data_IF_259291789946
#
_entry.id   IF_259291789946
#
_cell.length_a   1.000
_cell.length_b   1.000
_cell.length_c   1.000
_cell.angle_alpha   90.00
_cell.angle_beta   90.00
_cell.angle_gamma   90.00
#
_symmetry.space_group_name_H-M   'P 1'
#
loop_
_entity.id
_entity.type
_entity.pdbx_description
1 polymer ?
#
# COMPACT_ATOMS: atom_id res chain seq x y z
N UNK A 1 0.56 15.41 8.84
CA UNK A 1 0.35 14.66 9.58
C UNK A 1 -0.54 15.50 10.52
N UNK A 2 -0.29 16.02 11.77
CA UNK A 2 -0.93 16.35 12.73
C UNK A 2 -2.30 17.22 12.08
N UNK A 3 -2.09 18.20 11.50
CA UNK A 3 -3.20 18.60 10.19
C UNK A 3 -4.32 17.75 9.83
N UNK A 4 -3.74 17.02 9.91
CA UNK A 4 -4.13 15.55 9.05
C UNK A 4 -5.26 14.34 9.83
N UNK A 5 -4.50 14.46 11.38
CA UNK A 5 -5.09 13.47 12.07
C UNK A 5 -6.17 14.57 12.98
N UNK A 6 -7.54 14.20 12.39
CA UNK A 6 -8.62 14.81 12.94
C UNK A 6 -9.79 13.70 13.62
N UNK A 7 -9.55 13.35 14.94
CA UNK A 7 -10.47 12.01 15.39
C UNK A 7 -11.52 12.34 15.92
N UNK A 8 -12.44 11.91 15.85
CA UNK A 8 -14.13 11.96 16.15
C UNK A 8 -14.12 10.72 17.20
N UNK A 9 -15.08 10.75 18.37
CA UNK A 9 -15.29 10.33 19.65
C UNK A 9 -15.94 8.82 18.64
N UNK A 10 -17.30 9.01 17.71
CA UNK A 10 -17.49 8.07 16.86
C UNK A 10 -17.74 8.25 15.74
N UNK A 11 -18.42 7.15 15.06
CA UNK A 11 -19.22 7.42 13.35
C UNK A 11 -20.52 8.63 14.08
N UNK A 12 -21.08 8.21 14.43
CA UNK A 12 -22.61 8.93 14.58
C UNK A 12 -22.38 10.64 14.87
N UNK A 13 -21.20 10.79 15.61
CA UNK A 13 -20.97 11.90 15.59
C UNK A 13 -20.33 12.56 14.39
N UNK A 14 -19.71 12.11 13.87
CA UNK A 14 -19.01 12.52 12.52
C UNK A 14 -20.56 12.97 11.77
N UNK A 15 -21.34 11.74 11.43
CA UNK A 15 -22.22 11.69 10.74
C UNK A 15 -23.41 12.95 10.75
N UNK A 16 -23.31 13.18 12.38
CA UNK A 16 -24.14 14.25 12.76
C UNK A 16 -23.49 15.66 12.35
N UNK A 17 -22.18 15.59 11.87
CA UNK A 17 -21.65 17.00 11.42
C UNK A 17 -21.77 17.01 10.18
N UNK A 18 -21.70 16.06 9.02
CA UNK A 18 -22.13 16.00 8.11
C UNK A 18 -23.05 14.82 7.48
N UNK A 19 -24.55 15.54 7.86
CA UNK A 19 -25.49 14.67 7.80
C UNK A 19 -25.90 14.43 5.77
N UNK A 20 -25.33 15.41 4.74
CA UNK A 20 -25.73 15.02 3.51
C UNK A 20 -24.80 14.11 3.34
N UNK A 21 -23.63 14.00 3.94
CA UNK A 21 -22.82 12.22 3.21
C UNK A 21 -23.38 11.23 3.50
N UNK A 22 -24.46 11.05 4.37
CA UNK A 22 -25.08 9.49 4.79
C UNK A 22 -23.82 8.89 5.29
N UNK A 23 -22.79 9.12 5.89
CA UNK A 23 -21.62 8.27 6.30
C UNK A 23 -21.92 7.21 6.95
N UNK A 24 -22.85 7.05 8.07
CA UNK A 24 -23.39 6.15 8.75
C UNK A 24 -23.74 4.78 7.48
N UNK A 25 -25.05 5.16 6.73
CA UNK A 25 -24.78 4.46 5.64
C UNK A 25 -24.05 3.55 4.76
N UNK A 26 -23.19 4.66 4.62
CA UNK A 26 -22.26 4.05 3.64
C UNK A 26 -21.07 2.91 4.81
N UNK A 27 -20.56 3.27 5.90
CA UNK A 27 -19.57 2.56 6.46
C UNK A 27 -20.73 0.92 6.75
N UNK A 28 -22.30 0.97 7.06
CA UNK A 28 -22.69 -0.08 6.96
C UNK A 28 -22.79 -0.99 6.17
N UNK A 29 -23.22 -0.13 4.44
CA UNK A 29 -23.11 -0.82 3.42
C UNK A 29 -21.74 -1.50 3.41
N UNK A 30 -20.91 -0.80 3.79
CA UNK A 30 -19.16 -1.36 3.38
C UNK A 30 -18.86 -2.37 4.17
N UNK A 31 -19.02 -2.54 5.59
CA UNK A 31 -18.72 -3.60 6.49
C UNK A 31 -19.71 -4.83 6.71
N UNK A 32 -20.99 -4.72 5.84
CA UNK A 32 -21.67 -5.34 5.79
C UNK A 32 -22.54 -5.41 6.75
N UNK A 33 -22.67 -4.25 7.80
CA UNK A 33 -23.51 -4.11 9.28
C UNK A 33 -25.26 -3.79 9.02
N UNK A 34 -26.01 -4.80 9.88
CA UNK A 34 -27.15 -4.26 9.96
C UNK A 34 -27.62 -3.27 10.33
N UNK A 35 -28.33 -2.66 10.35
CA UNK A 35 -29.38 -1.19 10.23
C UNK A 35 -29.40 -1.16 11.94
N UNK A 36 -29.13 -2.04 12.83
CA UNK A 36 -29.04 -2.11 14.17
C UNK A 36 -27.85 -2.06 14.73
N UNK A 37 -27.10 -2.51 14.15
CA UNK A 37 -25.54 -2.80 14.42
C UNK A 37 -25.06 -1.13 15.19
N UNK A 38 -24.64 -1.08 16.53
CA UNK A 38 -24.27 -0.32 17.15
C UNK A 38 -22.67 0.58 16.30
N UNK A 39 -22.60 1.81 16.09
CA UNK A 39 -21.63 2.20 15.47
C UNK A 39 -20.89 3.20 16.16
N UNK A 40 -21.30 3.23 17.43
CA UNK A 40 -20.40 4.23 18.71
C UNK A 40 -19.29 3.51 18.74
N UNK A 41 -18.85 2.36 18.51
CA UNK A 41 -17.55 1.73 18.78
C UNK A 41 -16.76 2.46 17.95
N UNK A 42 -16.70 3.00 16.58
CA UNK A 42 -15.92 2.54 16.00
C UNK A 42 -15.42 4.51 15.91
N UNK A 43 -14.28 4.48 16.31
CA UNK A 43 -13.55 5.51 16.27
C UNK A 43 -12.94 6.06 14.74
N UNK A 44 -13.36 7.26 14.41
CA UNK A 44 -13.37 7.81 13.26
C UNK A 44 -12.31 8.82 12.99
N UNK A 45 -11.15 8.56 12.17
CA UNK A 45 -9.82 9.71 11.61
C UNK A 45 -10.30 10.34 10.09
N UNK A 46 -11.07 11.83 10.43
CA UNK A 46 -10.68 12.18 9.27
C UNK A 46 -9.59 13.53 9.02
N UNK A 47 -9.11 13.23 7.66
CA UNK A 47 -7.97 13.53 7.34
C UNK A 47 -7.99 14.90 6.83
N UNK A 48 -9.17 15.19 6.41
CA UNK A 48 -9.88 16.36 5.52
C UNK A 48 -10.98 17.32 6.19
N UNK A 49 -11.23 17.75 7.17
CA UNK A 49 -12.55 18.25 7.64
C UNK A 49 -12.81 19.15 6.64
N UNK A 50 -12.23 19.92 6.29
CA UNK A 50 -12.48 21.36 5.70
C UNK A 50 -13.49 20.63 4.25
N UNK A 51 -12.62 19.72 4.14
CA UNK A 51 -12.95 19.03 2.60
C UNK A 51 -14.44 18.15 2.61
N UNK A 52 -14.59 17.58 3.72
CA UNK A 52 -16.06 17.13 3.68
C UNK A 52 -16.99 18.45 4.39
N UNK A 53 -16.44 19.52 4.84
CA UNK A 53 -17.95 20.41 5.40
C UNK A 53 -17.61 20.94 3.52
N UNK A 54 -16.79 21.61 2.86
CA UNK A 54 -17.36 21.46 1.68
C UNK A 54 -18.09 20.75 0.55
N UNK A 55 -17.68 19.40 0.79
CA UNK A 55 -18.29 18.36 -0.11
C UNK A 55 -20.04 18.05 0.76
N UNK A 56 -20.57 18.73 1.81
CA UNK A 56 -21.57 18.56 2.58
C UNK A 56 -22.48 19.35 2.30
N UNK A 57 -22.03 21.00 2.31
CA UNK A 57 -22.57 21.91 1.64
C UNK A 57 -22.73 21.92 0.43
N UNK A 58 -22.35 21.20 -0.63
CA UNK A 58 -22.73 21.44 -1.95
C UNK A 58 -23.77 20.04 -2.40
N UNK A 59 -24.01 18.97 -1.69
CA UNK A 59 -25.02 18.19 -1.13
C UNK A 59 -26.22 19.05 -0.46
N UNK A 60 -26.17 20.14 0.65
CA UNK A 60 -27.40 20.20 1.17
C UNK A 60 -27.63 21.30 0.47
N UNK A 61 -27.09 22.41 -0.12
CA UNK A 61 -27.14 23.51 -0.92
C UNK A 61 -28.41 22.80 -3.12
N UNK A 62 -28.26 21.64 -2.77
CA UNK A 62 -28.65 21.08 -3.82
C UNK A 62 -27.92 21.16 -5.13
N UNK A 63 -26.79 21.85 -4.91
CA UNK A 63 -26.26 22.52 -6.57
C UNK A 63 -25.12 20.97 -6.76
N UNK A 64 -25.43 19.78 -6.72
CA UNK A 64 -25.04 18.44 -7.54
C UNK A 64 -26.74 17.56 -6.56
N UNK A 65 -26.81 16.99 -8.14
CA UNK A 65 -28.07 16.19 -7.64
C UNK A 65 -27.88 14.93 -7.97
N UNK A 66 -28.23 14.01 -6.99
CA UNK A 66 -27.94 12.46 -6.79
C UNK A 66 -27.49 11.58 -8.52
N UNK A 67 -27.84 11.78 -9.35
CA UNK A 67 -27.28 11.65 -11.06
C UNK A 67 -26.72 12.28 -11.13
N UNK A 68 -26.50 13.60 -10.92
CA UNK A 68 -24.82 13.73 -11.43
C UNK A 68 -23.66 13.68 -10.69
N UNK A 69 -23.76 13.12 -9.04
CA UNK A 69 -22.92 12.53 -8.41
C UNK A 69 -22.71 11.00 -8.69
N UNK A 70 -23.90 10.18 -8.95
CA UNK A 70 -23.81 9.22 -9.27
C UNK A 70 -23.16 9.15 -11.04
N UNK A 71 -23.21 9.72 -11.69
CA UNK A 71 -22.81 9.58 -13.11
C UNK A 71 -20.82 10.25 -13.29
N UNK A 72 -20.95 11.17 -12.26
CA UNK A 72 -19.18 11.28 -11.70
C UNK A 72 -18.48 9.93 -11.34
N UNK A 73 -19.05 9.37 -10.65
CA UNK A 73 -18.99 8.31 -9.67
C UNK A 73 -18.69 6.77 -10.88
N UNK A 74 -19.49 7.02 -11.91
CA UNK A 74 -19.71 5.91 -13.06
C UNK A 74 -18.66 6.49 -13.72
N UNK A 75 -18.36 7.46 -14.50
CA UNK A 75 -17.52 8.04 -14.63
C UNK A 75 -16.16 7.69 -14.65
N UNK A 76 -16.00 7.90 -13.31
CA UNK A 76 -14.62 7.21 -12.75
C UNK A 76 -14.41 6.13 -12.69
N UNK A 77 -15.38 5.55 -12.03
CA UNK A 77 -15.21 3.99 -12.42
C UNK A 77 -14.65 3.32 -13.67
N UNK A 78 -15.24 3.85 -14.28
CA UNK A 78 -15.01 3.20 -15.84
C UNK A 78 -13.98 3.71 -16.71
N UNK A 79 -13.44 5.12 -15.91
CA UNK A 79 -12.12 5.14 -16.33
C UNK A 79 -10.95 4.66 -15.58
N UNK A 80 -11.31 4.19 -14.64
CA UNK A 80 -10.19 3.67 -13.37
C UNK A 80 -10.18 1.68 -14.17
N UNK A 81 -10.83 1.35 -14.64
CA UNK A 81 -11.24 0.55 -14.43
C UNK A 81 -11.12 -0.48 -16.30
N UNK A 82 -11.53 0.61 -17.09
CA UNK A 82 -11.85 0.15 -18.90
C UNK A 82 -11.39 -0.45 -19.74
N UNK A 83 -9.55 -0.20 -19.04
CA UNK A 83 -8.69 -0.52 -19.34
C UNK A 83 -8.23 -1.97 -19.20
N UNK A 84 -8.74 -2.98 -17.73
CA UNK A 84 -9.16 -3.91 -17.31
C UNK A 84 -10.44 -4.73 -18.06
N UNK A 85 -11.50 -3.87 -18.49
CA UNK A 85 -12.54 -4.31 -18.76
C UNK A 85 -12.63 -4.49 -19.98
N UNK A 86 -12.04 -3.94 -21.53
CA UNK A 86 -11.67 -3.88 -22.76
C UNK A 86 -13.14 -3.19 -23.05
N UNK A 87 -13.15 -1.87 -22.20
CA UNK A 87 -14.60 -0.95 -22.38
C UNK A 87 -13.80 -0.02 -23.16
N UNK A 88 -14.03 0.32 -24.42
CA UNK A 88 -13.91 1.44 -25.40
C UNK A 88 -14.20 2.64 -24.87
N UNK A 89 -13.77 3.21 -24.64
CA UNK A 89 -14.08 4.47 -23.87
C UNK A 89 -14.28 5.65 -25.37
N UNK A 90 -15.05 6.36 -26.26
CA UNK A 90 -14.51 7.00 -27.28
C UNK A 90 -14.51 8.28 -26.88
N UNK A 91 -12.89 8.78 -27.82
CA UNK A 91 -11.95 9.32 -27.72
C UNK A 91 -13.19 10.62 -28.79
N UNK A 92 -12.81 11.97 -27.94
CA UNK A 92 -13.43 13.26 -28.81
C UNK A 92 -13.03 13.09 -30.42
N UNK A 93 -12.71 12.24 -30.76
CA UNK A 93 -12.41 12.77 -32.25
C UNK A 93 -13.50 11.52 -33.37
N UNK A 94 -14.31 10.52 -32.45
CA UNK A 94 -14.98 10.04 -32.80
C UNK A 94 -14.33 8.42 -33.73
N UNK A 95 -13.39 8.35 -33.19
CA UNK A 95 -12.52 6.71 -33.52
C UNK A 95 -13.17 6.36 -32.26
N UNK A 96 -13.50 4.87 -32.17
CA UNK A 96 -13.46 3.97 -31.37
C UNK A 96 -11.78 3.48 -31.04
N UNK A 97 -11.28 4.18 -30.18
CA UNK A 97 -10.45 4.14 -29.63
C UNK A 97 -10.61 1.81 -28.99
N UNK A 98 -10.46 1.01 -30.22
CA UNK A 98 -10.37 -0.42 -29.76
C UNK A 98 -8.82 -0.28 -29.17
N UNK A 99 -9.57 -0.35 -27.81
CA UNK A 99 -8.42 -0.57 -26.81
C UNK A 99 -8.62 0.99 -26.03
N UNK A 100 -9.15 1.06 -24.59
CA UNK A 100 -8.63 2.23 -23.88
C UNK A 100 -7.03 2.15 -23.36
N UNK A 101 -6.24 1.39 -24.27
CA UNK A 101 -4.22 1.14 -24.28
C UNK A 101 -4.41 2.55 -24.78
N UNK A 102 -5.20 3.02 -26.16
CA UNK A 102 -5.02 4.47 -27.00
C UNK A 102 -5.05 5.51 -26.51
N UNK A 103 -6.27 5.50 -25.40
CA UNK A 103 -6.73 6.86 -24.60
C UNK A 103 -5.56 7.34 -23.90
N UNK A 104 -4.58 6.66 -23.33
CA UNK A 104 -3.30 6.93 -22.74
C UNK A 104 -2.21 7.68 -23.64
N UNK A 105 -2.32 7.49 -25.20
CA UNK A 105 -1.45 8.32 -25.91
C UNK A 105 -2.43 9.08 -26.71
N UNK A 106 -3.91 8.97 -26.55
CA UNK A 106 -4.48 10.41 -27.13
C UNK A 106 -3.87 11.46 -26.66
N UNK A 107 -3.46 12.63 -27.63
CA UNK A 107 -2.84 14.01 -27.28
C UNK A 107 -3.79 15.28 -26.81
N UNK A 108 -5.39 14.86 -26.85
CA UNK A 108 -6.70 15.16 -26.50
C UNK A 108 -6.87 14.60 -24.56
N UNK A 109 -6.57 13.40 -24.71
CA UNK A 109 -6.58 13.10 -23.35
C UNK A 109 -6.12 13.20 -22.39
N UNK A 110 -6.32 14.40 -21.33
CA UNK A 110 -5.55 15.01 -20.49
C UNK A 110 -5.61 13.91 -18.98
N UNK A 111 -5.30 12.69 -18.66
CA UNK A 111 -5.21 12.02 -17.57
C UNK A 111 -5.00 12.65 -16.39
N UNK A 112 -4.74 14.37 -16.42
CA UNK A 112 -4.17 15.20 -15.19
C UNK A 112 -5.34 15.86 -14.83
N UNK A 113 -6.89 16.03 -14.90
CA UNK A 113 -7.65 16.39 -14.50
C UNK A 113 -8.07 16.22 -13.04
N UNK A 114 -7.48 14.65 -12.97
CA UNK A 114 -7.94 14.12 -11.39
C UNK A 114 -7.11 13.65 -10.54
N UNK A 115 -6.88 15.42 -9.32
CA UNK A 115 -6.63 15.39 -8.21
C UNK A 115 -5.24 14.86 -8.46
N UNK A 116 -4.66 16.52 -8.00
CA UNK A 116 -3.25 16.88 -7.62
C UNK A 116 -3.83 16.31 -5.56
N UNK A 117 -3.42 15.17 -5.54
CA UNK A 117 -3.81 15.73 -3.89
C UNK A 117 -2.63 14.08 -3.72
N UNK A 118 -1.86 14.67 -2.85
CA UNK A 118 -1.17 13.45 -1.54
C UNK A 118 -2.22 12.96 -1.17
N UNK A 119 -2.83 12.10 -1.04
CA UNK A 119 -3.78 11.42 -0.32
C UNK A 119 -4.42 9.94 -1.00
N UNK A 120 -3.51 8.71 0.01
CA UNK A 120 -3.37 7.48 -1.01
C UNK A 120 -2.78 7.14 -1.78
N UNK A 121 -1.35 6.57 -1.29
CA UNK A 121 -0.61 6.09 -2.76
C UNK A 121 -1.05 5.44 -3.42
N UNK A 122 -1.61 5.46 -4.83
CA UNK A 122 -2.20 4.57 -5.52
C UNK A 122 -0.99 3.59 -5.92
N UNK A 123 -1.56 2.53 -5.31
CA UNK A 123 -0.70 1.41 -5.77
C UNK A 123 -0.65 1.47 -7.62
N UNK A 124 0.46 2.13 -8.00
CA UNK A 124 0.89 2.82 -9.14
C UNK A 124 0.57 1.99 -10.51
N UNK A 125 -0.48 1.84 -10.78
CA UNK A 125 -0.95 0.87 -12.44
C UNK A 125 -0.16 1.90 -12.99
N UNK A 126 0.81 0.55 -13.59
CA UNK A 126 1.27 0.59 -14.76
C UNK A 126 0.16 0.62 -16.12
N UNK A 127 -0.22 0.95 -16.09
CA UNK A 127 -0.95 0.63 -17.84
C UNK A 127 0.11 -0.02 -18.24
N UNK A 128 -1.03 -1.52 -19.12
CA UNK A 128 -0.57 -2.55 -19.49
C UNK A 128 0.30 -1.95 -21.02
N UNK A 129 1.27 -0.72 -21.04
CA UNK A 129 2.53 -0.31 -21.06
C UNK A 129 3.83 -0.82 -20.91
N UNK A 130 3.88 -1.80 -20.92
CA UNK A 130 4.86 -2.47 -20.97
C UNK A 130 6.24 -2.03 -21.90
N UNK A 131 5.69 -1.02 -22.67
CA UNK A 131 6.21 -0.29 -24.01
C UNK A 131 7.88 -0.60 -24.63
N UNK A 132 8.59 -0.67 -23.16
CA UNK A 132 10.14 -0.61 -22.93
C UNK A 132 10.72 -2.09 -22.52
N UNK A 133 9.64 -2.93 -22.40
CA UNK A 133 10.21 -4.39 -21.94
C UNK A 133 9.48 -5.67 -22.51
N UNK A 134 8.57 -5.56 -23.41
CA UNK A 134 7.82 -6.65 -23.97
C UNK A 134 8.43 -6.76 -25.61
N UNK A 135 8.69 -7.96 -25.48
CA UNK A 135 9.35 -8.10 -26.72
C UNK A 135 8.34 -8.31 -27.87
N UNK A 136 6.90 -8.63 -27.51
CA UNK A 136 6.10 -8.42 -28.49
C UNK A 136 4.78 -8.01 -27.62
N UNK A 137 3.13 -8.15 -28.44
CA UNK A 137 1.96 -7.74 -27.63
C UNK A 137 1.75 -8.82 -26.50
N UNK A 138 2.44 -10.50 -26.09
CA UNK A 138 2.01 -11.40 -25.61
C UNK A 138 2.63 -11.01 -24.66
N UNK A 139 3.42 -10.67 -24.47
CA UNK A 139 4.54 -10.39 -23.28
C UNK A 139 4.40 -9.13 -22.80
N UNK A 140 3.66 -8.38 -23.55
CA UNK A 140 2.65 -7.24 -22.80
C UNK A 140 1.50 -7.32 -22.01
N UNK A 141 0.64 -8.19 -22.38
CA UNK A 141 -0.41 -8.91 -21.61
C UNK A 141 0.40 -9.57 -20.55
N UNK A 142 0.72 -10.87 -20.68
CA UNK A 142 1.58 -11.79 -19.74
C UNK A 142 2.10 -10.59 -18.59
N UNK A 143 2.92 -9.87 -19.18
CA UNK A 143 3.40 -8.94 -17.60
C UNK A 143 2.06 -8.16 -16.97
N UNK A 144 1.16 -7.29 -17.90
CA UNK A 144 0.26 -6.79 -16.64
C UNK A 144 -0.76 -7.69 -16.10
N UNK A 145 -0.83 -9.24 -16.45
CA UNK A 145 -1.64 -10.12 -16.18
C UNK A 145 -0.52 -10.48 -14.50
N UNK A 146 0.68 -10.46 -15.01
CA UNK A 146 1.40 -10.83 -13.45
C UNK A 146 1.40 -9.66 -12.14
N UNK A 147 1.43 -8.34 -13.62
CA UNK A 147 1.74 -7.04 -12.19
C UNK A 147 0.47 -7.46 -11.05
N UNK A 148 -1.02 -7.61 -12.36
CA UNK A 148 -1.91 -7.49 -11.61
C UNK A 148 -2.28 -8.87 -10.23
N UNK A 149 -1.64 -9.52 -10.45
CA UNK A 149 -1.64 -10.78 -9.23
C UNK A 149 -0.73 -10.12 -8.46
N UNK A 150 0.55 -9.50 -8.76
CA UNK A 150 1.19 -9.21 -7.69
C UNK A 150 0.87 -7.73 -6.50
N UNK A 151 -0.43 -7.12 -7.16
CA UNK A 151 -0.71 -6.00 -6.65
C UNK A 151 -1.97 -6.47 -5.99
N UNK A 152 -2.84 -7.56 -6.23
CA UNK A 152 -4.43 -8.24 -5.61
C UNK A 152 -3.98 -9.26 -4.84
N UNK A 153 -2.95 -9.63 -4.89
CA UNK A 153 -2.30 -11.16 -4.53
C UNK A 153 -1.10 -11.37 -3.48
N UNK A 154 -0.72 -9.95 -3.15
CA UNK A 154 1.26 -9.84 -3.06
C UNK A 154 1.57 -11.33 -2.44
N UNK A 155 1.68 -11.55 -1.74
CA UNK A 155 2.49 -12.44 -1.12
C UNK A 155 2.15 -14.09 -1.92
N UNK A 156 1.23 -14.83 -2.71
CA UNK A 156 1.24 -15.78 -3.48
C UNK A 156 2.04 -15.78 -4.83
N UNK A 157 2.58 -14.98 -5.65
CA UNK A 157 3.46 -14.79 -7.00
C UNK A 157 4.13 -14.25 -6.11
N UNK A 158 4.48 -13.88 -5.21
CA UNK A 158 5.92 -12.78 -3.89
C UNK A 158 6.46 -14.56 -3.54
N UNK A 159 5.62 -15.11 -3.09
CA UNK A 159 6.18 -16.41 -2.42
C UNK A 159 7.04 -17.63 -3.40
N UNK A 160 6.79 -17.87 -4.83
CA UNK A 160 6.90 -18.44 -5.69
C UNK A 160 7.90 -17.60 -6.16
N UNK A 161 8.19 -16.53 -6.46
CA UNK A 161 9.04 -15.87 -6.85
C UNK A 161 10.46 -15.50 -5.60
N UNK A 162 10.60 -16.10 -4.43
CA UNK A 162 11.20 -16.34 -3.61
C UNK A 162 11.62 -17.50 -3.73
N UNK A 163 10.98 -18.58 -3.39
CA UNK A 163 11.22 -19.71 -3.36
C UNK A 163 11.94 -20.53 -4.65
N UNK A 164 11.95 -19.74 -5.49
CA UNK A 164 12.64 -20.34 -6.72
C UNK A 164 14.21 -19.86 -6.85
N UNK A 165 14.33 -19.14 -6.26
CA UNK A 165 15.88 -18.02 -5.82
C UNK A 165 16.52 -19.24 -5.11
N UNK A 166 17.83 -19.64 -5.97
CA UNK A 166 18.51 -21.03 -4.97
C UNK A 166 19.49 -20.07 -4.01
N UNK A 167 20.03 -18.84 -4.54
CA UNK A 167 20.76 -17.93 -2.98
C UNK A 167 19.92 -17.56 -2.28
N UNK A 168 18.47 -17.36 -1.94
CA UNK A 168 17.55 -16.49 -1.37
C UNK A 168 17.74 -16.76 0.32
N UNK A 169 18.31 -17.83 0.94
CA UNK A 169 18.91 -17.72 2.39
C UNK A 169 20.30 -16.81 2.44
N UNK A 170 20.95 -17.04 1.53
CA UNK A 170 22.49 -16.41 1.67
C UNK A 170 21.95 -14.66 1.44
N UNK A 171 21.58 -14.71 0.42
CA UNK A 171 20.89 -13.04 0.33
C UNK A 171 20.08 -12.76 1.84
N UNK A 172 18.91 -13.03 2.60
CA UNK A 172 18.55 -12.53 3.57
C UNK A 172 19.64 -12.30 4.65
N UNK A 173 20.65 -13.24 5.07
CA UNK A 173 21.73 -13.25 5.67
C UNK A 173 22.57 -12.22 5.46
N UNK A 174 22.78 -11.86 4.21
CA UNK A 174 23.89 -10.56 4.24
C UNK A 174 22.95 -9.75 4.33
N UNK A 175 21.64 -9.65 4.11
CA UNK A 175 20.81 -7.91 3.85
C UNK A 175 20.80 -7.83 5.63
N UNK A 176 20.98 -8.75 6.45
CA UNK A 176 20.23 -8.83 7.94
C UNK A 176 21.56 -8.37 8.32
N UNK A 177 22.55 -8.58 7.77
CA UNK A 177 23.78 -8.45 8.41
C UNK A 177 24.55 -6.16 8.06
N UNK A 178 23.98 -6.45 6.56
CA UNK A 178 24.04 -4.67 6.30
C UNK A 178 22.85 -3.88 6.98
N UNK A 179 22.00 -4.25 7.05
CA UNK A 179 21.06 -3.37 7.83
C UNK A 179 21.67 -2.96 9.47
N UNK A 180 22.18 -4.43 9.83
CA UNK A 180 22.64 -4.00 11.21
C UNK A 180 23.65 -3.14 11.54
N UNK A 181 24.87 -3.24 10.69
CA UNK A 181 25.81 -2.22 10.60
C UNK A 181 24.87 -1.17 10.25
N UNK A 182 24.28 -0.86 9.33
CA UNK A 182 23.88 0.70 9.15
C UNK A 182 23.21 1.42 10.35
N UNK A 183 22.00 0.23 10.58
CA UNK A 183 21.50 1.05 11.45
C UNK A 183 22.56 1.13 13.48
N UNK A 184 23.37 0.43 13.28
CA UNK A 184 24.25 0.97 14.62
C UNK A 184 24.93 2.16 14.36
N UNK A 185 25.65 1.91 12.85
CA UNK A 185 26.45 3.45 12.49
C UNK A 185 25.69 4.35 12.37
N UNK A 186 23.90 4.56 12.22
CA UNK A 186 23.44 5.56 12.57
C UNK A 186 22.85 6.61 13.75
N UNK A 187 22.85 5.47 14.63
CA UNK A 187 22.85 5.14 16.13
C UNK A 187 24.52 6.22 16.79
N UNK A 188 25.42 6.00 16.14
CA UNK A 188 27.02 6.44 16.16
C UNK A 188 26.76 8.03 16.14
N UNK A 189 26.33 8.36 14.52
CA UNK A 189 25.79 9.06 13.95
C UNK A 189 24.87 10.43 14.89
N UNK A 190 23.96 9.86 15.36
CA UNK A 190 22.96 10.43 16.51
C UNK A 190 24.06 11.04 17.05
N UNK A 191 24.65 10.23 18.07
CA UNK A 191 25.14 10.85 18.77
C UNK A 191 26.68 11.43 18.93
N UNK A 192 26.72 12.04 18.09
CA UNK A 192 27.76 13.44 16.94
C UNK A 192 26.79 14.71 17.24
N UNK A 193 25.46 14.65 16.83
CA UNK A 193 24.46 15.46 16.74
C UNK A 193 24.51 16.83 17.66
N UNK A 194 25.19 18.07 17.36
CA UNK A 194 25.09 19.28 18.79
C UNK A 194 23.94 19.82 18.64
N UNK A 195 22.87 19.94 17.71
CA UNK A 195 21.69 20.44 17.09
C UNK A 195 20.46 20.19 18.39
N UNK A 196 20.83 18.74 18.91
CA UNK A 196 19.53 17.46 19.35
C UNK A 196 19.72 17.76 20.94
N UNK A 197 18.62 18.23 21.49
CA UNK A 197 18.24 18.24 23.23
C UNK A 197 18.60 16.60 23.58
N UNK A 198 19.23 16.73 24.85
CA UNK A 198 19.43 14.67 24.97
C UNK A 198 18.41 14.18 25.63
N UNK A 199 17.50 14.49 25.67
CA UNK A 199 16.16 14.00 25.72
C UNK A 199 15.54 13.48 24.21
N UNK A 200 15.47 14.35 23.64
CA UNK A 200 15.27 14.34 22.20
C UNK A 200 16.52 13.25 21.46
N UNK A 201 17.50 12.93 21.74
CA UNK A 201 18.64 11.94 21.01
C UNK A 201 18.07 10.29 21.90
N UNK A 202 17.92 10.92 23.44
CA UNK A 202 17.47 9.50 23.73
C UNK A 202 15.79 8.66 23.23
N UNK A 203 15.18 9.67 22.60
CA UNK A 203 14.19 8.94 22.12
C UNK A 203 14.30 9.08 20.74
N UNK A 204 15.30 9.17 20.18
CA UNK A 204 15.91 8.90 18.77
C UNK A 204 16.30 7.80 18.59
N UNK A 205 17.20 7.24 20.25
CA UNK A 205 18.25 6.13 20.22
C UNK A 205 16.49 4.72 20.03
N UNK A 206 15.84 5.03 21.15
CA UNK A 206 14.91 4.44 21.53
C UNK A 206 14.20 4.02 20.10
N UNK A 207 13.33 4.87 19.43
CA UNK A 207 12.80 4.23 18.48
C UNK A 207 13.97 3.98 17.07
N UNK A 208 15.33 4.08 17.17
CA UNK A 208 15.72 3.02 16.37
C UNK A 208 16.21 1.68 16.84
N UNK A 209 16.10 1.56 18.46
CA UNK A 209 16.08 0.13 18.98
C UNK A 209 14.91 -0.89 18.63
N UNK A 210 13.73 -0.12 18.41
CA UNK A 210 13.01 -0.81 18.44
C UNK A 210 11.99 -0.82 17.23
N UNK A 211 13.00 -0.39 15.98
CA UNK A 211 12.53 -0.55 14.53
C UNK A 211 12.53 -1.79 14.67
N UNK A 212 11.10 -2.40 13.97
CA UNK A 212 11.11 -3.17 12.98
C UNK A 212 11.85 -3.69 11.74
N UNK A 213 12.42 -4.90 11.62
CA UNK A 213 13.21 -5.13 10.29
C UNK A 213 12.76 -6.70 9.53
N UNK A 214 12.38 -5.93 8.68
CA UNK A 214 11.36 -7.03 7.67
C UNK A 214 12.24 -7.06 6.32
N UNK A 215 12.66 -8.81 6.88
CA UNK A 215 14.00 -9.03 5.64
C UNK A 215 13.46 -9.92 4.37
N UNK A 216 13.59 -9.65 3.50
CA UNK A 216 13.48 -10.04 1.81
C UNK A 216 12.36 -10.71 1.71
N UNK A 217 11.82 -11.30 2.65
CA UNK A 217 10.53 -12.25 2.63
C UNK A 217 9.51 -12.18 3.79
N UNK A 218 8.36 -11.87 4.60
CA UNK A 218 7.54 -12.44 5.85
C UNK A 218 7.51 -13.91 6.12
N UNK A 219 8.45 -13.83 7.39
CA UNK A 219 8.52 -14.80 8.32
C UNK A 219 7.85 -16.20 8.21
N UNK A 220 6.09 -15.71 8.03
CA UNK A 220 5.28 -17.03 7.34
C UNK A 220 5.51 -17.72 6.18
N UNK A 221 6.52 -17.24 5.20
CA UNK A 221 6.77 -18.25 4.66
C UNK A 221 7.69 -19.58 4.90
N UNK A 222 8.26 -18.94 6.28
CA UNK A 222 8.36 -20.29 6.44
C UNK A 222 10.00 -20.67 6.16
N UNK A 223 10.38 -22.13 5.70
CA UNK A 223 11.10 -22.86 4.77
C UNK A 223 10.89 -23.09 3.12
N UNK A 224 9.80 -22.63 3.44
CA UNK A 224 9.26 -23.39 1.78
C UNK A 224 9.21 -24.59 1.33
N UNK A 225 8.99 -25.42 2.51
CA UNK A 225 8.67 -26.32 2.69
C UNK A 225 6.98 -26.93 2.94
N UNK A 226 6.27 -26.29 3.86
CA UNK A 226 5.26 -26.01 4.50
C UNK A 226 4.64 -24.57 3.64
N UNK A 227 3.65 -24.98 3.28
CA UNK A 227 2.34 -24.13 2.39
C UNK A 227 1.33 -23.86 3.50
N UNK A 228 1.00 -24.13 4.40
CA UNK A 228 -0.04 -23.98 5.41
C UNK A 228 -0.63 -22.95 5.82
N UNK A 229 0.49 -21.94 6.29
CA UNK A 229 0.56 -20.64 6.37
C UNK A 229 0.19 -19.40 5.38
N UNK A 230 0.88 -19.88 4.30
CA UNK A 230 0.66 -19.13 2.56
C UNK A 230 -0.92 -19.33 2.50
N UNK A 231 -1.09 -20.79 2.40
CA UNK A 231 -2.50 -21.33 1.77
C UNK A 231 -3.88 -20.16 2.72
N UNK A 232 -3.27 -20.16 4.19
CA UNK A 232 -4.25 -19.97 5.40
C UNK A 232 -4.35 -18.48 4.64
N UNK A 233 -3.42 -17.61 4.47
CA UNK A 233 -3.44 -16.36 4.27
C UNK A 233 -4.01 -16.02 2.93
N UNK A 234 -3.64 -17.13 1.96
CA UNK A 234 -4.87 -16.96 0.95
C UNK A 234 -6.52 -17.59 0.79
N UNK A 235 -7.06 -18.05 1.63
CA UNK A 235 -8.03 -19.14 1.71
C UNK A 235 -9.00 -17.83 0.76
N UNK A 236 -9.26 -16.96 0.85
CA UNK A 236 -10.09 -15.98 0.32
C UNK A 236 -10.26 -16.79 -1.15
N UNK A 237 -9.28 -16.74 -1.88
CA UNK A 237 -8.96 -16.72 -3.12
C UNK A 237 -9.03 -18.30 -3.61
N UNK A 238 -9.71 -18.84 -3.16
CA UNK A 238 -9.91 -20.18 -3.65
C UNK A 238 -10.53 -20.40 -4.81
N UNK A 239 -11.81 -19.47 -4.79
CA UNK A 239 -12.53 -20.00 -5.81
C UNK A 239 -11.93 -19.46 -7.53
N UNK A 240 -10.60 -19.03 -7.33
CA UNK A 240 -9.70 -19.41 -8.79
C UNK A 240 -8.98 -20.18 -8.87
N UNK A 241 -8.52 -20.67 -8.08
CA UNK A 241 -8.13 -22.38 -8.43
C UNK A 241 -8.68 -23.49 -9.32
N UNK A 242 -10.11 -23.40 -9.26
CA UNK A 242 -10.74 -23.93 -10.72
C UNK A 242 -11.83 -22.76 -11.15
N UNK A 243 -11.26 -22.28 -12.26
CA UNK A 243 -11.94 -21.03 -12.98
C UNK A 243 -12.95 -21.38 -14.00
N UNK A 244 -13.76 -22.89 -13.72
CA UNK A 244 -14.64 -23.32 -14.74
C UNK A 244 -15.50 -22.22 -15.30
N UNK A 245 -15.68 -21.48 -16.12
CA UNK A 245 -16.82 -20.76 -16.47
C UNK A 245 -16.89 -19.29 -16.08
N UNK A 246 -15.59 -19.12 -15.25
CA UNK A 246 -15.44 -17.75 -14.59
C UNK A 246 -14.51 -16.56 -15.91
N UNK A 247 -15.03 -15.52 -15.87
CA UNK A 247 -14.55 -14.83 -16.77
C UNK A 247 -13.41 -13.85 -16.13
N UNK A 248 -12.60 -13.01 -16.75
CA UNK A 248 -11.85 -12.24 -16.35
C UNK A 248 -12.27 -11.12 -15.44
N UNK A 249 -13.15 -10.66 -15.51
CA UNK A 249 -14.00 -9.95 -14.63
C UNK A 249 -14.38 -10.27 -13.26
N UNK A 250 -15.04 -11.54 -13.13
CA UNK A 250 -14.99 -12.54 -12.09
C UNK A 250 -13.40 -12.66 -11.09
N UNK A 251 -12.38 -12.88 -12.34
CA UNK A 251 -11.40 -13.04 -11.75
C UNK A 251 -10.87 -11.77 -10.95
N UNK A 252 -10.81 -10.55 -11.55
CA UNK A 252 -10.51 -9.17 -11.18
C UNK A 252 -11.17 -8.71 -9.71
N UNK A 253 -12.72 -9.04 -9.52
CA UNK A 253 -13.60 -8.80 -8.25
C UNK A 253 -13.05 -10.04 -7.50
N UNK A 254 -12.79 -10.77 -7.22
CA UNK A 254 -12.31 -11.99 -6.57
C UNK A 254 -11.12 -11.81 -5.94
N UNK A 255 -9.36 -11.16 -6.86
CA UNK A 255 -8.90 -10.75 -6.81
C UNK A 255 -8.60 -9.36 -6.03
N UNK A 256 -9.36 -8.47 -6.19
CA UNK A 256 -9.59 -7.18 -5.28
C UNK A 256 -10.18 -7.68 -3.93
N UNK A 257 -11.76 -8.16 -4.06
CA UNK A 257 -11.75 -8.51 -2.95
C UNK A 257 -11.56 -9.53 -1.83
N UNK A 258 -10.16 -10.55 -2.23
CA UNK A 258 -9.69 -10.57 -1.40
C UNK A 258 -8.38 -9.70 -0.73
N UNK A 259 -8.09 -9.03 -1.49
CA UNK A 259 -6.79 -8.06 -1.04
C UNK A 259 -7.73 -7.16 -0.10
N UNK A 260 -8.52 -6.63 -0.23
CA UNK A 260 -9.72 -5.91 0.41
C UNK A 260 -10.10 -6.35 1.98
N UNK A 261 -10.57 -7.31 1.61
CA UNK A 261 -10.83 -8.20 3.20
C UNK A 261 -10.00 -8.44 4.25
N UNK A 262 -8.15 -9.20 3.49
CA UNK A 262 -7.48 -9.51 4.22
C UNK A 262 -6.56 -7.70 4.53
N UNK A 263 -6.51 -7.20 3.63
CA UNK A 263 -5.41 -6.12 4.09
C UNK A 263 -5.88 -4.73 3.99
N UNK A 264 -7.70 -4.33 4.64
CA UNK A 264 -7.83 -2.99 5.05
C UNK A 264 -9.62 -3.29 5.87
N UNK A 265 -10.41 -4.57 5.77
CA UNK A 265 -11.14 -4.42 6.28
C UNK A 265 -11.03 -5.80 7.54
N UNK A 266 -11.15 -7.29 7.65
CA UNK A 266 -10.32 -7.42 8.55
C UNK A 266 -9.47 -7.28 9.71
N UNK A 267 -8.79 -6.23 9.27
CA UNK A 267 -7.82 -5.89 9.86
C UNK A 267 -8.28 -4.71 10.99
N UNK A 268 -9.12 -4.37 10.87
CA UNK A 268 -10.10 -3.08 11.70
C UNK A 268 -10.61 -3.49 13.22
N UNK A 269 -10.06 -5.21 13.09
CA UNK A 269 -10.51 -5.85 14.59
C UNK A 269 -9.37 -6.43 15.48
N UNK A 270 -8.07 -5.95 14.45
CA UNK A 270 -6.85 -6.85 14.59
C UNK A 270 -5.95 -5.77 15.45
N UNK A 271 -5.05 -6.67 16.42
CA UNK A 271 -4.04 -5.74 16.38
C UNK A 271 -2.85 -5.52 14.91
N UNK A 272 -2.11 -4.49 15.16
CA UNK A 272 -1.53 -3.95 13.98
C UNK A 272 -0.02 -4.86 13.64
N UNK A 273 -0.17 -5.66 12.83
CA UNK A 273 1.13 -6.06 12.19
C UNK A 273 2.15 -5.57 11.62
N UNK A 274 3.18 -5.53 12.63
CA UNK A 274 4.19 -4.65 12.00
C UNK A 274 5.42 -5.32 11.32
N UNK A 275 5.28 -6.51 10.66
CA UNK A 275 5.72 -7.55 10.56
C UNK A 275 5.28 -7.86 8.71
N UNK A 276 3.97 -7.22 8.74
CA UNK A 276 3.21 -7.21 7.51
C UNK A 276 4.44 -6.22 6.35
N UNK A 277 4.61 -6.63 4.79
CA UNK A 277 4.89 -5.90 4.40
C UNK A 277 4.25 -5.07 3.64
N UNK A 278 3.04 -5.65 3.02
CA UNK A 278 1.74 -4.36 2.78
C UNK A 278 1.83 -4.82 1.08
N UNK A 279 3.26 -5.13 0.45
CA UNK A 279 3.54 -4.95 -0.94
C UNK A 279 4.23 -6.67 -0.76
N UNK A 280 4.44 -7.12 -2.15
CA UNK A 280 5.01 -8.80 -2.55
C UNK A 280 5.94 -8.61 -2.41
N UNK A 281 7.00 -9.45 -1.98
CA UNK A 281 8.45 -10.05 -1.93
C UNK A 281 9.01 -9.97 -3.29
N UNK A 282 8.13 -9.71 -4.50
CA UNK A 282 8.67 -9.66 -5.93
C UNK A 282 8.89 -8.31 -6.13
N UNK A 283 8.65 -7.01 -5.28
CA UNK A 283 8.16 -5.62 -5.52
C UNK A 283 9.90 -5.59 -6.08
N UNK A 284 10.31 -4.71 -6.81
CA UNK A 284 11.11 -3.60 -6.61
C UNK A 284 11.42 -2.34 -5.97
N UNK A 285 11.50 -2.25 -4.69
CA UNK A 285 11.31 -1.27 -3.42
C UNK A 285 12.09 -1.19 -2.86
N UNK A 286 12.11 -0.42 -1.76
CA UNK A 286 12.65 -0.28 -0.50
C UNK A 286 11.14 0.63 0.42
N UNK A 287 10.93 0.10 1.70
CA UNK A 287 10.42 1.67 2.16
C UNK A 287 10.18 1.04 4.12
N UNK A 288 9.73 2.41 4.60
CA UNK A 288 9.58 2.87 6.00
C UNK A 288 7.91 2.85 6.32
N UNK A 289 7.65 2.04 7.29
CA UNK A 289 6.36 2.46 8.00
C UNK A 289 5.99 2.66 9.06
N UNK A 290 5.94 4.71 8.90
CA UNK A 290 6.09 5.25 9.94
C UNK A 290 5.23 4.66 11.24
N UNK A 291 3.86 4.32 11.20
CA UNK A 291 2.65 3.77 11.89
C UNK A 291 3.26 2.51 12.74
N UNK A 292 4.08 1.91 11.65
CA UNK A 292 4.63 0.46 12.53
C UNK A 292 5.86 0.55 12.78
N UNK A 293 6.60 1.80 12.76
CA UNK A 293 7.97 1.74 12.96
C UNK A 293 8.78 0.92 12.70
N UNK A 294 9.03 -0.12 11.18
CA UNK A 294 9.12 -0.70 10.54
C UNK A 294 9.83 -0.38 9.19
N UNK A 295 11.10 -1.06 8.95
CA UNK A 295 11.49 -0.86 7.69
C UNK A 295 11.74 -2.27 6.62
N UNK A 296 11.61 -1.91 5.55
CA UNK A 296 11.33 -3.56 4.70
C UNK A 296 12.27 -3.46 3.46
N UNK A 297 12.66 -4.89 3.16
CA UNK A 297 13.55 -5.33 1.84
C UNK A 297 13.18 -6.04 1.57
N UNK A 298 12.20 -5.72 0.54
CA UNK A 298 11.35 -7.05 -0.48
C UNK A 298 12.99 -7.55 -1.44
N UNK A 299 12.41 -8.95 -1.61
CA UNK A 299 13.70 -9.49 -2.28
C UNK A 299 13.87 -9.07 -3.87
N UNK A 300 12.95 -8.14 -4.57
CA UNK A 300 12.30 -7.92 -5.82
C UNK A 300 13.50 -6.68 -6.00
N UNK A 301 14.00 -5.93 -5.15
CA UNK A 301 15.16 -4.85 -4.82
C UNK A 301 16.52 -5.53 -4.73
N UNK A 302 16.65 -6.60 -4.72
CA UNK A 302 18.36 -6.96 -4.66
C UNK A 302 18.61 -7.93 -5.65
N UNK A 303 19.09 -6.79 -6.69
CA UNK A 303 19.09 -7.22 -8.07
C UNK A 303 20.49 -6.33 -8.32
N UNK A 304 21.70 -6.48 -9.09
CA UNK A 304 22.42 -5.65 -9.80
C UNK A 304 21.09 -4.16 -10.52
N UNK A 305 21.75 -3.34 -10.25
CA UNK A 305 22.96 -2.87 -9.51
C UNK A 305 23.07 -2.34 -8.39
N UNK A 306 22.14 -2.46 -7.59
CA UNK A 306 21.72 -2.07 -6.09
C UNK A 306 22.64 -3.74 -5.48
N UNK A 307 22.77 -4.55 -5.13
CA UNK A 307 23.22 -5.60 -4.53
C UNK A 307 23.45 -7.16 -5.83
N UNK A 308 24.47 -8.03 -5.30
CA UNK A 308 24.74 -8.70 -5.72
C UNK A 308 25.54 -9.92 -5.03
N UNK A 309 25.65 -10.80 -3.79
CA UNK A 309 26.45 -11.48 -3.42
C UNK A 309 28.04 -11.91 -4.22
N UNK A 310 28.37 -11.72 -5.58
CA UNK A 310 29.72 -11.38 -5.69
C UNK A 310 30.65 -10.05 -5.98
N UNK A 311 29.43 -9.07 -5.07
CA UNK A 311 30.07 -8.05 -5.27
C UNK A 311 31.13 -7.75 -4.36
N UNK A 312 32.27 -6.85 -4.44
CA UNK A 312 32.87 -6.13 -3.41
C UNK A 312 32.11 -5.57 -2.46
N UNK A 313 31.96 -5.68 -0.75
CA UNK A 313 31.22 -5.01 -0.47
C UNK A 313 31.11 -3.48 -0.25
N UNK A 314 31.73 -3.08 -0.58
CA UNK A 314 31.52 -1.36 -1.01
C UNK A 314 30.81 -1.33 -1.69
N UNK A 315 30.26 -1.65 -3.30
CA UNK A 315 29.05 -2.21 -3.99
C UNK A 315 27.85 -1.89 -3.09
N UNK A 316 27.64 -3.12 -2.85
CA UNK A 316 26.62 -3.49 -1.28
C UNK A 316 26.18 -2.35 -0.76
N UNK A 317 26.92 -1.75 0.02
CA UNK A 317 27.12 -0.27 0.55
C UNK A 317 26.69 0.95 0.20
N UNK A 318 27.34 0.83 -1.07
CA UNK A 318 26.94 2.00 -1.87
C UNK A 318 25.43 2.06 -2.54
N UNK A 319 25.24 0.80 -2.83
CA UNK A 319 23.35 0.39 -3.04
C UNK A 319 22.62 0.07 -2.40
N UNK A 320 22.53 -1.28 -1.89
CA UNK A 320 21.25 -1.76 -0.57
C UNK A 320 21.24 -1.32 0.88
N UNK A 321 22.83 -1.21 0.90
CA UNK A 321 22.71 -0.46 2.47
C UNK A 321 22.94 1.00 2.81
N UNK A 322 22.77 1.66 1.54
CA UNK A 322 22.49 3.02 1.32
C UNK A 322 20.93 3.35 1.08
N UNK A 323 20.48 2.62 0.67
CA UNK A 323 18.97 2.05 0.69
C UNK A 323 17.93 1.98 1.60
N UNK A 324 19.25 1.13 2.87
CA UNK A 324 18.83 0.99 4.06
C UNK A 324 18.81 1.72 4.55
N UNK A 325 19.92 2.93 4.69
CA UNK A 325 20.13 4.48 5.22
C UNK A 325 18.88 5.29 4.82
N UNK A 326 18.54 5.42 3.64
CA UNK A 326 17.30 6.34 3.08
C UNK A 326 16.47 5.58 4.03
N UNK A 327 15.80 4.51 3.97
CA UNK A 327 14.23 4.19 4.53
C UNK A 327 14.64 4.29 6.20
N UNK A 328 15.78 4.12 6.66
CA UNK A 328 15.93 4.43 8.10
C UNK A 328 15.63 6.00 8.69
N UNK A 329 16.40 6.56 7.48
CA UNK A 329 16.18 8.08 7.91
C UNK A 329 14.53 8.44 7.26
N UNK A 330 13.79 7.99 6.67
CA UNK A 330 12.68 8.37 7.09
C UNK A 330 11.85 8.25 7.99
N UNK A 331 12.30 7.55 8.78
CA UNK A 331 12.04 7.67 10.51
C UNK A 331 12.09 8.86 11.23
N UNK A 332 13.02 9.61 10.25
CA UNK A 332 13.82 10.97 11.05
C UNK A 332 12.89 11.92 10.64
N UNK A 333 12.73 12.48 9.69
CA UNK A 333 12.45 13.12 8.05
C UNK A 333 10.83 14.04 9.25
N UNK A 334 10.61 14.94 8.38
CA UNK A 334 9.52 15.45 8.96
C UNK A 334 8.16 14.95 9.39
N UNK A 335 7.84 13.90 8.82
CA UNK A 335 6.22 13.74 9.09
C UNK A 335 7.07 12.03 10.13
N UNK A 336 8.39 11.26 9.80
CA UNK A 336 8.46 10.51 10.35
C UNK A 336 9.02 10.58 12.20
N UNK A 337 9.88 11.81 12.41
CA UNK A 337 10.00 12.23 13.22
C UNK A 337 8.95 12.73 14.67
N UNK A 338 7.53 12.77 13.93
CA UNK A 338 6.12 12.99 14.66
C UNK A 338 5.40 11.43 14.99
N UNK A 339 5.64 10.59 14.63
CA UNK A 339 5.31 9.30 14.30
C UNK A 339 6.28 8.90 15.89
N UNK A 340 5.88 8.08 17.19
CA UNK A 340 6.61 7.76 17.93
C UNK A 340 6.10 8.82 19.62
N UNK A 341 5.74 9.94 19.27
CA UNK A 341 5.27 10.59 20.28
C UNK A 341 3.92 9.67 21.30
N UNK A 342 3.17 8.99 20.75
CA UNK A 342 2.25 7.98 21.68
C UNK A 342 2.67 6.97 22.02
N UNK A 343 3.44 6.29 21.51
CA UNK A 343 3.49 4.46 21.68
C UNK A 343 4.81 4.73 22.85
N UNK A 344 5.34 5.48 23.34
CA UNK A 344 5.97 5.86 24.71
C UNK A 344 5.52 6.31 25.71
N UNK A 345 3.99 6.89 25.21
CA UNK A 345 3.51 7.64 26.24
C UNK A 345 2.41 6.00 26.67
N UNK A 346 2.09 5.55 25.83
CA UNK A 346 1.33 4.42 25.98
C UNK A 346 1.94 3.28 26.63
N UNK A 347 3.10 2.77 26.67
CA UNK A 347 3.80 1.74 27.50
C UNK A 347 3.94 1.83 28.95
N UNK A 348 2.99 2.91 29.85
CA UNK A 348 2.87 2.96 31.17
C UNK A 348 1.47 2.19 30.94
N UNK A 349 0.52 1.83 30.26
CA UNK A 349 -0.64 1.47 30.32
C UNK A 349 -0.71 -0.12 29.20
N UNK A 350 -0.68 -0.83 30.10
CA UNK A 350 -0.60 -2.19 29.26
C UNK A 350 -1.60 -2.30 28.56
N UNK A 351 -1.40 -2.78 27.17
CA UNK A 351 -2.13 -3.57 26.15
C UNK A 351 -2.12 -2.61 24.97
#
# INVERSE_FOLDING_TARGET
>A
YQQQYTAFPNLNYLTSLFPSLYLDRYVRALLHMQKDDDLNGFKVVLSQPAYFSGLDGLFHAGHISVDDFSNYLAIHFLMDNGAEYGIDIPSADGHTARNSKKMDTEPKFHKYITRRGHGARRLSRRPLNSKGLAANDNDAIRTGCIDTLIDYMPYGPGYTYVKNRADRDDVRQDIQKQTENVIDQFNVMLDTLEWIDEASLARAHAKSTNLVRNYVWPDFFGDFVDFEDIDNYHHRYGNLIEPAGMTLWDALKQLKHGLQATEMFDIVDQPGDRTNFLMSPATVNAWYQPERNSITFPFGILNPPYFNLLYPQSYNYGGQAGVGGHELTHGYDDEGKVIGRTYFRNNNESD
#
